data_IF_315970744415
#
_entry.id   IF_315970744415
#
_cell.length_a   1.000
_cell.length_b   1.000
_cell.length_c   1.000
_cell.angle_alpha   90.00
_cell.angle_beta   90.00
_cell.angle_gamma   90.00
#
_symmetry.space_group_name_H-M   'P 1'
#
loop_
_entity.id
_entity.type
_entity.pdbx_description
1 polymer ?
#
# COMPACT_ATOMS: atom_id res chain seq x y z
N UNK A 1 24.22 -19.84 35.05
CA UNK A 1 23.37 -19.01 34.37
C UNK A 1 23.46 -17.85 33.97
N UNK A 2 22.88 -17.15 32.89
CA UNK A 2 23.13 -15.83 32.51
C UNK A 2 21.72 -15.03 32.79
N UNK A 3 22.04 -14.63 33.61
CA UNK A 3 21.80 -13.03 34.11
C UNK A 3 21.06 -12.00 32.73
N UNK A 4 19.96 -11.87 31.81
CA UNK A 4 19.57 -11.43 31.32
C UNK A 4 19.42 -9.89 32.41
N UNK A 5 20.27 -8.93 32.06
CA UNK A 5 19.96 -7.49 33.06
C UNK A 5 18.75 -6.82 32.65
N UNK A 6 18.46 -5.85 33.03
CA UNK A 6 16.81 -4.87 32.84
C UNK A 6 17.26 -4.53 31.16
N UNK A 7 16.19 -4.13 30.48
CA UNK A 7 16.71 -3.48 28.86
C UNK A 7 17.04 -2.21 29.19
N UNK A 8 18.10 -1.75 28.14
CA UNK A 8 18.58 -0.11 28.77
C UNK A 8 17.52 0.78 28.06
N UNK A 9 17.46 2.20 28.26
CA UNK A 9 16.73 2.96 27.92
C UNK A 9 16.86 3.13 26.57
N UNK A 10 18.51 2.84 26.13
CA UNK A 10 18.64 3.03 24.65
C UNK A 10 17.83 2.27 23.33
N UNK A 11 17.64 0.69 24.22
CA UNK A 11 17.20 -0.25 23.11
C UNK A 11 15.62 0.34 22.32
N UNK A 12 14.77 0.77 23.65
CA UNK A 12 13.22 1.04 23.55
C UNK A 12 13.37 2.39 22.37
N UNK A 13 14.23 3.19 22.24
CA UNK A 13 13.99 4.35 21.42
C UNK A 13 14.77 4.17 20.04
N UNK A 14 15.85 3.07 19.91
CA UNK A 14 16.20 2.35 18.90
C UNK A 14 14.85 1.91 18.07
N UNK A 15 14.34 1.27 18.76
CA UNK A 15 12.71 0.42 18.23
C UNK A 15 11.88 1.35 17.62
N UNK A 16 11.19 2.38 18.24
CA UNK A 16 11.17 3.58 18.12
C UNK A 16 11.47 4.42 16.63
N UNK A 17 12.51 4.56 16.39
CA UNK A 17 13.04 4.89 15.57
C UNK A 17 13.38 4.21 14.39
N UNK A 18 13.66 2.80 14.34
CA UNK A 18 13.34 1.37 13.73
C UNK A 18 11.64 1.90 12.94
N UNK A 19 10.79 1.46 13.85
CA UNK A 19 9.21 1.81 13.69
C UNK A 19 9.13 3.10 12.65
N UNK A 20 9.77 4.03 12.98
CA UNK A 20 9.42 5.43 12.57
C UNK A 20 10.25 5.32 10.89
N UNK A 21 11.01 4.80 10.71
CA UNK A 21 11.83 4.45 9.58
C UNK A 21 10.98 3.64 8.37
N UNK A 22 10.37 2.64 9.31
CA UNK A 22 9.13 1.36 8.32
C UNK A 22 8.23 2.06 7.49
N UNK A 23 7.43 3.06 8.76
CA UNK A 23 6.37 3.68 8.57
C UNK A 23 6.89 5.31 7.70
N UNK A 24 8.05 5.89 7.59
CA UNK A 24 8.09 6.73 6.48
C UNK A 24 7.85 5.81 5.33
N UNK A 25 8.91 4.75 4.81
CA UNK A 25 9.11 4.01 3.91
C UNK A 25 7.87 3.94 3.12
N UNK A 26 6.56 3.32 4.11
CA UNK A 26 5.08 2.70 3.93
C UNK A 26 4.43 4.15 3.65
N UNK A 27 4.90 5.34 3.70
CA UNK A 27 4.13 7.14 3.22
C UNK A 27 4.66 6.52 1.84
N UNK A 28 5.99 7.09 1.66
CA UNK A 28 6.44 7.16 0.79
C UNK A 28 6.12 6.55 -0.97
N UNK A 29 5.36 4.50 -0.33
CA UNK A 29 5.60 3.42 -1.31
C UNK A 29 4.04 4.38 -1.16
N UNK A 30 2.82 4.69 -0.60
CA UNK A 30 1.45 4.80 -0.48
C UNK A 30 1.28 6.17 -1.44
N UNK A 31 2.40 6.86 -1.38
CA UNK A 31 2.51 8.69 -2.53
C UNK A 31 2.82 7.29 -3.80
N UNK A 32 3.98 7.01 -3.94
CA UNK A 32 3.88 6.39 -5.49
C UNK A 32 2.71 5.34 -5.98
N UNK A 33 2.24 4.64 -4.89
CA UNK A 33 1.23 4.08 -5.18
C UNK A 33 0.12 4.93 -5.92
N UNK A 34 0.11 5.83 -5.06
CA UNK A 34 -0.98 7.20 -6.05
C UNK A 34 -0.87 7.64 -7.13
N UNK A 35 0.69 7.94 -7.14
CA UNK A 35 1.42 8.73 -8.89
C UNK A 35 0.54 7.04 -9.81
N UNK A 36 1.07 6.34 -9.36
CA UNK A 36 0.82 5.16 -10.32
C UNK A 36 -0.84 4.71 -10.57
N UNK A 37 -1.20 4.93 -10.10
CA UNK A 37 -2.91 5.10 -10.20
C UNK A 37 -3.57 6.11 -11.05
N UNK A 38 -3.00 7.22 -11.12
CA UNK A 38 -3.07 8.82 -11.52
C UNK A 38 -2.90 8.39 -13.09
N UNK A 39 -1.56 8.22 -13.03
CA UNK A 39 -1.18 7.51 -14.57
C UNK A 39 -1.65 6.47 -15.19
N UNK A 40 -2.71 5.48 -14.93
CA UNK A 40 -2.85 4.41 -14.84
C UNK A 40 -1.87 3.55 -15.29
N UNK A 41 -0.40 3.02 -14.65
CA UNK A 41 0.34 2.31 -14.40
C UNK A 41 -0.13 1.23 -13.53
N UNK A 42 -1.19 0.07 -13.83
CA UNK A 42 -1.50 -0.58 -12.92
C UNK A 42 -0.11 -1.57 -12.96
N UNK A 43 1.03 -2.00 -13.74
CA UNK A 43 1.66 -2.89 -13.75
C UNK A 43 2.62 -2.31 -12.18
N UNK A 44 2.97 -1.17 -12.02
CA UNK A 44 3.54 -0.94 -10.97
C UNK A 44 2.97 -0.90 -9.36
N UNK A 45 1.64 -1.32 -9.44
CA UNK A 45 0.80 -0.86 -8.55
C UNK A 45 1.04 -2.47 -7.21
N UNK A 46 1.20 -3.88 -8.26
CA UNK A 46 0.88 -4.84 -7.75
C UNK A 46 2.24 -4.92 -6.62
N UNK A 47 3.36 -4.93 -7.47
CA UNK A 47 4.91 -4.47 -6.27
C UNK A 47 4.77 -3.63 -5.23
N UNK A 48 4.43 -2.65 -5.34
CA UNK A 48 4.18 -1.61 -4.10
C UNK A 48 2.84 -1.94 -2.68
N UNK A 49 1.85 -2.82 -3.77
CA UNK A 49 1.06 -3.26 -2.69
C UNK A 49 1.45 -4.82 -1.73
N UNK A 50 2.89 -5.16 -2.31
CA UNK A 50 3.32 -6.47 -2.21
C UNK A 50 4.57 -5.42 -0.43
N UNK A 51 5.21 -4.34 -1.30
CA UNK A 51 5.97 -3.84 -0.75
C UNK A 51 5.54 -3.23 0.92
N UNK A 52 4.38 -2.62 0.64
CA UNK A 52 4.02 -2.26 1.75
C UNK A 52 2.90 -3.16 2.84
N UNK A 53 2.99 -4.23 1.80
CA UNK A 53 2.69 -5.30 3.01
C UNK A 53 3.57 -5.90 3.75
N UNK A 54 4.79 -6.06 3.47
CA UNK A 54 6.03 -6.54 3.99
C UNK A 54 6.32 -5.43 4.82
N UNK A 55 6.29 -4.05 4.91
CA UNK A 55 6.86 -3.23 5.39
C UNK A 55 5.57 -3.34 6.97
N UNK A 56 4.09 -3.23 6.77
CA UNK A 56 3.01 -3.60 7.59
C UNK A 56 3.43 -4.98 8.90
N UNK A 57 4.53 -5.85 7.79
CA UNK A 57 4.50 -7.06 9.26
C UNK A 57 5.85 -6.83 9.35
N UNK A 58 6.84 -5.68 9.40
CA UNK A 58 8.18 -5.39 9.82
C UNK A 58 7.28 -4.50 11.12
N UNK A 59 6.28 -3.44 10.94
CA UNK A 59 6.26 -2.45 12.02
C UNK A 59 5.76 -3.68 13.14
N UNK A 60 4.58 -4.75 12.71
CA UNK A 60 4.20 -5.65 13.55
C UNK A 60 5.40 -6.39 14.48
N UNK A 61 6.70 -6.48 14.17
CA UNK A 61 7.64 -7.38 14.64
C UNK A 61 8.13 -6.46 15.49
N UNK A 62 8.63 -5.35 15.16
CA UNK A 62 8.96 -4.08 16.09
C UNK A 62 7.63 -3.83 17.43
N UNK A 63 6.37 -3.62 17.43
CA UNK A 63 5.65 -4.07 18.10
C UNK A 63 5.39 -4.98 19.29
N UNK A 64 6.09 -6.48 18.56
CA UNK A 64 6.16 -7.34 19.75
C UNK A 64 7.20 -7.23 20.66
N UNK A 65 8.49 -6.67 19.91
CA UNK A 65 9.75 -6.60 20.90
C UNK A 65 9.18 -5.26 21.52
N UNK A 66 8.82 -4.20 21.51
CA UNK A 66 8.67 -3.33 22.24
C UNK A 66 7.53 -3.90 23.04
N UNK A 67 6.55 -4.48 23.19
CA UNK A 67 5.59 -5.08 24.13
C UNK A 67 6.60 -6.49 25.04
N UNK A 68 7.41 -7.06 24.33
CA UNK A 68 8.14 -7.89 25.25
C UNK A 68 9.29 -6.81 25.79
N UNK A 69 9.68 -5.77 25.48
CA UNK A 69 10.78 -5.16 26.53
C UNK A 69 9.75 -4.53 27.53
N UNK A 70 8.43 -4.27 27.74
CA UNK A 70 7.74 -3.55 28.56
C UNK A 70 7.30 -3.87 29.37
N UNK A 71 7.23 -5.65 29.12
CA UNK A 71 6.60 -6.54 30.11
C UNK A 71 7.89 -6.90 30.71
N UNK A 72 8.84 -7.27 29.78
CA UNK A 72 10.06 -7.39 30.96
C UNK A 72 10.68 -6.12 31.91
N UNK A 73 10.24 -5.11 31.94
CA UNK A 73 10.78 -4.13 32.48
C UNK A 73 9.87 -3.53 33.41
N UNK A 74 8.58 -4.35 33.46
CA UNK A 74 7.36 -3.73 34.93
C UNK A 74 7.86 -4.06 36.06
N UNK A 75 8.80 -4.91 36.45
CA UNK A 75 9.56 -5.10 37.69
C UNK A 75 10.36 -4.53 38.30
N UNK A 76 11.10 -3.07 37.47
CA UNK A 76 12.34 -2.59 37.90
C UNK A 76 11.38 -0.67 37.23
N UNK A 77 10.20 -0.44 38.52
CA UNK A 77 10.29 1.32 38.27
C UNK A 77 11.45 1.49 38.86
N UNK A 78 12.31 2.11 38.20
CA UNK A 78 13.49 3.08 38.57
C UNK A 78 14.11 3.64 37.38
N UNK A 79 13.71 5.16 37.59
CA UNK A 79 14.47 6.26 36.94
C UNK A 79 14.18 6.31 35.68
N UNK A 80 14.00 6.00 34.34
CA UNK A 80 13.73 6.87 33.13
C UNK A 80 14.40 8.32 33.46
N UNK A 81 14.98 8.88 32.94
CA UNK A 81 15.67 10.76 33.33
C UNK A 81 14.91 11.56 31.73
N UNK A 82 14.09 12.66 32.78
CA UNK A 82 13.28 13.61 32.33
C UNK A 82 13.73 13.78 30.40
N UNK A 83 14.67 13.84 29.94
CA UNK A 83 15.11 13.59 28.47
C UNK A 83 14.62 12.47 28.05
N UNK A 84 14.86 11.45 28.60
CA UNK A 84 14.17 10.16 27.55
C UNK A 84 12.60 10.26 27.59
N UNK A 85 11.78 10.62 28.34
CA UNK A 85 10.38 10.64 28.23
C UNK A 85 9.73 12.00 27.51
N UNK A 86 10.49 12.92 27.07
CA UNK A 86 10.44 13.89 25.91
C UNK A 86 10.76 13.44 24.88
N UNK A 87 11.63 12.55 24.32
CA UNK A 87 12.48 12.04 23.36
C UNK A 87 11.23 10.73 23.07
N UNK A 88 10.76 10.38 23.65
CA UNK A 88 9.85 9.33 23.68
C UNK A 88 8.33 9.44 23.11
N UNK A 89 8.12 10.90 23.64
CA UNK A 89 6.88 11.50 23.50
C UNK A 89 7.20 12.16 21.95
N UNK A 90 8.15 12.88 21.56
CA UNK A 90 8.45 13.26 20.25
C UNK A 90 7.99 12.12 19.41
N UNK A 91 8.76 10.63 19.49
CA UNK A 91 8.80 10.04 18.75
C UNK A 91 7.50 9.30 18.15
N UNK A 92 6.99 9.55 19.43
CA UNK A 92 5.21 8.81 19.39
C UNK A 92 4.23 9.85 18.44
N UNK A 93 4.38 11.64 18.64
CA UNK A 93 3.57 12.14 17.68
C UNK A 93 4.20 12.18 16.40
N UNK A 94 5.80 12.07 16.17
CA UNK A 94 5.93 11.65 14.66
C UNK A 94 5.43 10.61 14.18
N UNK A 95 5.76 9.25 14.67
CA UNK A 95 4.45 8.02 14.68
C UNK A 95 2.96 8.47 13.75
N UNK A 96 2.38 9.12 14.70
CA UNK A 96 0.85 9.60 14.57
C UNK A 96 0.57 10.30 13.17
N UNK A 97 1.66 11.04 12.95
CA UNK A 97 1.42 12.36 12.28
C UNK A 97 1.56 11.38 10.83
N UNK A 98 2.94 10.76 10.66
CA UNK A 98 3.30 9.84 9.36
C UNK A 98 1.73 8.69 9.31
N UNK A 99 1.25 8.39 10.44
CA UNK A 99 0.39 7.11 9.97
C UNK A 99 -1.21 8.35 9.67
N UNK A 100 -1.56 8.92 10.26
CA UNK A 100 -2.77 10.15 9.65
C UNK A 100 -2.62 10.50 8.14
N UNK A 101 -1.10 11.08 8.11
CA UNK A 101 -0.50 11.17 6.92
C UNK A 101 -0.61 9.99 5.45
N UNK A 102 -0.28 9.11 6.36
CA UNK A 102 -0.32 7.47 5.56
C UNK A 102 -1.99 7.17 5.19
N UNK A 103 -2.66 7.29 6.53
CA UNK A 103 -4.16 7.09 5.26
C UNK A 103 -4.89 8.03 4.49
N UNK A 104 -4.91 9.56 4.85
CA UNK A 104 -5.07 10.72 3.82
C UNK A 104 -4.57 9.93 2.38
N UNK A 105 -3.65 9.43 2.47
CA UNK A 105 -3.11 9.08 0.81
C UNK A 105 -3.95 7.78 0.73
N UNK A 106 -3.95 7.07 1.45
CA UNK A 106 -4.70 5.94 1.12
C UNK A 106 -6.28 5.64 0.80
N UNK A 107 -7.38 7.14 1.44
CA UNK A 107 -7.75 7.06 0.50
C UNK A 107 -8.07 7.84 -0.66
N UNK A 108 -7.28 8.65 -1.11
CA UNK A 108 -7.18 9.10 -2.53
C UNK A 108 -6.36 7.99 -3.70
N UNK A 109 -5.76 6.99 -2.77
CA UNK A 109 -5.43 5.57 -3.85
C UNK A 109 -6.81 4.95 -4.00
N UNK A 110 -7.62 4.46 -2.98
CA UNK A 110 -9.06 4.07 -3.24
C UNK A 110 -9.85 4.58 -3.96
N UNK A 111 -10.04 5.56 -3.95
CA UNK A 111 -10.55 6.74 -4.49
C UNK A 111 -10.21 6.55 -6.33
N UNK A 112 -9.16 6.91 -6.23
CA UNK A 112 -8.32 7.18 -7.48
C UNK A 112 -8.53 5.48 -8.15
N UNK A 113 -8.54 4.43 -7.76
CA UNK A 113 -8.64 3.13 -7.93
C UNK A 113 -10.24 2.80 -8.65
N UNK A 114 -11.05 3.41 -7.62
CA UNK A 114 -12.44 3.15 -7.72
C UNK A 114 -13.00 4.37 -9.08
N UNK A 115 -11.94 5.27 -9.60
CA UNK A 115 -12.34 5.57 -11.19
C UNK A 115 -11.51 5.01 -11.84
N UNK A 116 -10.49 4.70 -11.69
CA UNK A 116 -9.69 3.79 -12.88
C UNK A 116 -10.82 2.40 -13.16
N UNK A 117 -11.39 1.80 -12.71
CA UNK A 117 -12.15 0.34 -12.55
C UNK A 117 -13.56 0.90 -13.68
N UNK A 118 -14.18 2.04 -13.19
CA UNK A 118 -15.22 3.07 -14.05
C UNK A 118 -14.82 3.12 -15.40
N UNK A 119 -13.48 3.48 -15.88
CA UNK A 119 -13.30 3.43 -16.93
C UNK A 119 -12.30 2.70 -17.55
N UNK A 120 -11.84 1.32 -17.29
CA UNK A 120 -11.69 0.24 -17.62
C UNK A 120 -13.18 -0.63 -18.03
N UNK A 121 -14.04 -0.47 -16.85
CA UNK A 121 -15.61 -1.06 -17.48
C UNK A 121 -16.34 -0.37 -18.83
N UNK A 122 -16.57 1.21 -19.05
CA UNK A 122 -16.48 1.97 -19.83
C UNK A 122 -15.78 1.50 -21.18
N UNK A 123 -14.23 1.46 -21.47
CA UNK A 123 -13.59 0.77 -22.53
C UNK A 123 -14.03 -0.42 -22.86
N UNK A 124 -14.07 -1.39 -21.87
CA UNK A 124 -14.62 -3.09 -22.13
C UNK A 124 -15.88 -2.61 -22.89
N UNK A 125 -16.86 -2.44 -22.71
CA UNK A 125 -18.55 -2.03 -23.07
C UNK A 125 -18.41 -1.66 -24.51
N UNK A 126 -17.14 -0.27 -24.67
CA UNK A 126 -17.33 -0.31 -25.66
C UNK A 126 -16.46 -0.93 -26.98
N UNK A 127 -15.80 -1.58 -26.83
CA UNK A 127 -15.15 -2.83 -27.22
C UNK A 127 -15.91 -3.90 -27.46
N UNK A 128 -16.64 -4.19 -26.44
CA UNK A 128 -17.75 -5.10 -26.61
C UNK A 128 -18.78 -5.01 -27.76
N UNK A 129 -19.36 -3.40 -27.70
CA UNK A 129 -20.62 -2.91 -28.57
C UNK A 129 -19.12 -2.60 -30.25
N UNK A 130 -18.31 -2.26 -30.12
CA UNK A 130 -17.24 -2.45 -31.28
C UNK A 130 -17.16 -3.89 -32.26
N UNK A 131 -16.95 -4.86 -31.08
CA UNK A 131 -16.59 -5.87 -31.56
C UNK A 131 -18.12 -6.77 -32.28
N UNK A 132 -19.37 -6.21 -31.49
CA UNK A 132 -20.51 -6.73 -32.38
C UNK A 132 -20.82 -6.49 -33.51
N UNK A 133 -20.52 -5.25 -33.32
CA UNK A 133 -20.73 -4.42 -35.01
C UNK A 133 -20.15 -4.85 -35.51
N UNK A 134 -18.35 -5.48 -35.97
CA UNK A 134 -17.42 -5.69 -36.34
C UNK A 134 -18.15 -7.01 -36.90
N UNK A 135 -18.48 -7.59 -35.55
CA UNK A 135 -19.01 -9.43 -36.66
C UNK A 135 -20.26 -9.77 -36.79
N UNK A 136 -21.47 -8.10 -36.78
CA UNK A 136 -22.16 -7.88 -37.86
C UNK A 136 -22.07 -7.86 -38.94
N UNK A 137 -21.35 -7.16 -39.22
CA UNK A 137 -20.28 -6.93 -40.91
C UNK A 137 -20.10 -8.11 -41.38
N UNK A 138 -19.24 -8.92 -40.46
CA UNK A 138 -18.76 -10.12 -41.11
C UNK A 138 -19.68 -10.77 -41.45
N UNK A 139 -20.74 -11.53 -40.66
CA UNK A 139 -21.67 -12.24 -40.87
C UNK A 139 -22.38 -11.59 -42.09
N UNK A 140 -22.78 -10.67 -42.44
CA UNK A 140 -23.43 -9.97 -43.44
C UNK A 140 -22.59 -10.03 -44.49
N UNK A 141 -21.24 -10.21 -44.59
CA UNK A 141 -20.57 -9.90 -45.55
C UNK A 141 -20.30 -11.93 -46.21
N UNK A 142 -20.57 -12.52 -45.04
CA UNK A 142 -20.91 -13.99 -45.30
C UNK A 142 -22.08 -14.39 -46.03
N UNK A 143 -23.34 -13.82 -45.69
CA UNK A 143 -24.64 -14.03 -46.02
C UNK A 143 -25.13 -13.24 -47.55
N UNK A 144 -23.87 -12.28 -48.18
CA UNK A 144 -24.15 -12.04 -49.56
C UNK A 144 -24.47 -13.33 -50.67
N UNK A 145 -25.17 -13.45 -51.54
CA UNK A 145 -24.93 -14.06 -52.23
C UNK A 145 -23.65 -13.87 -52.92
N UNK A 146 -23.07 -15.24 -53.31
CA UNK A 146 -21.87 -14.73 -54.28
C UNK A 146 -22.27 -14.73 -55.14
N UNK A 147 -22.10 -13.45 -55.60
CA UNK A 147 -22.40 -12.95 -57.36
C UNK A 147 -22.03 -14.07 -58.16
N UNK A 148 -23.13 -14.62 -59.03
CA UNK A 148 -23.60 -15.25 -59.89
C UNK A 148 -21.96 -15.01 -61.10
N UNK A 149 -21.20 -16.05 -61.10
CA UNK A 149 -20.17 -15.79 -62.44
C UNK A 149 -21.38 -15.75 -63.59
N UNK A 150 -21.21 -14.88 -64.16
CA UNK A 150 -21.84 -14.15 -65.09
C UNK A 150 -20.73 -14.46 -66.27
N UNK A 151 -20.82 -16.01 -66.70
CA UNK A 151 -20.18 -16.86 -68.32
C UNK A 151 -20.78 -15.62 -69.14
N UNK A 152 -19.66 -14.98 -69.88
CA UNK A 152 -19.94 -14.12 -71.04
C UNK A 152 -19.87 -15.43 -72.29
#
# INVERSE_FOLDING_TARGET
MKSQGPAEPSDLVSLLEKKIAFLEEFLADTESLYRCLQEGDTGKAGPLLEKRQSLARSVDAVDQQIEILQSAGSGAEGLSAPPLRQRDHQLWKAMESILRKAAEWDQKCLAQAVVLREEIKKEMTSIREGWKVVNRYVQRFKALPRFMDVRQ
#
